data_IF_014473195513
#
_entry.id   IF_014473195513
#
_cell.length_a   1.000
_cell.length_b   1.000
_cell.length_c   1.000
_cell.angle_alpha   90.00
_cell.angle_beta   90.00
_cell.angle_gamma   90.00
#
_symmetry.space_group_name_H-M   'P 1'
#
loop_
_entity.id
_entity.type
_entity.pdbx_description
1 polymer ?
#
# COMPACT_ATOMS: atom_id res chain seq x y z
N UNK A 1 52.72 14.16 -5.43
CA UNK A 1 52.06 13.22 -4.25
C UNK A 1 50.99 13.98 -3.81
N UNK A 2 51.46 14.89 -3.25
CA UNK A 2 50.33 15.88 -2.67
C UNK A 2 48.74 16.02 -3.44
N UNK A 3 49.14 16.68 -4.70
CA UNK A 3 47.98 17.06 -5.89
C UNK A 3 46.97 15.65 -5.48
N UNK A 4 47.21 14.37 -5.86
CA UNK A 4 46.67 13.44 -5.86
C UNK A 4 45.67 12.90 -4.28
N UNK A 5 45.92 13.40 -3.33
CA UNK A 5 45.06 13.42 -1.79
C UNK A 5 44.47 14.39 -1.77
N UNK A 6 44.66 15.33 -1.93
CA UNK A 6 43.39 17.04 -1.96
C UNK A 6 42.38 16.22 -3.24
N UNK A 7 42.74 16.05 -4.15
CA UNK A 7 41.92 15.78 -5.47
C UNK A 7 41.04 14.14 -5.28
N UNK A 8 41.56 13.45 -4.14
CA UNK A 8 40.41 12.17 -3.77
C UNK A 8 39.87 12.88 -2.24
N UNK A 9 40.39 13.87 -1.60
CA UNK A 9 39.27 14.67 -0.47
C UNK A 9 38.47 15.44 -1.38
N UNK A 10 38.57 16.29 -2.00
CA UNK A 10 37.59 17.04 -2.71
C UNK A 10 36.91 16.31 -3.55
N UNK A 11 36.76 14.57 -4.16
CA UNK A 11 35.79 13.91 -4.48
C UNK A 11 34.86 13.33 -3.55
N UNK A 12 35.63 12.72 -2.57
CA UNK A 12 34.79 12.41 -1.53
C UNK A 12 33.79 13.65 -0.39
N UNK A 13 34.49 14.54 -0.54
CA UNK A 13 34.23 15.26 0.38
C UNK A 13 32.89 15.94 -0.70
N UNK A 14 33.27 16.03 -1.89
CA UNK A 14 31.27 16.34 -2.99
C UNK A 14 30.51 15.16 -2.45
N UNK A 15 31.07 13.60 -3.24
CA UNK A 15 30.44 12.78 -2.94
C UNK A 15 29.58 12.82 -1.75
N UNK A 16 30.13 13.32 -0.81
CA UNK A 16 29.41 13.26 0.91
C UNK A 16 28.46 14.72 1.16
N UNK A 17 29.05 15.71 0.29
CA UNK A 17 27.70 16.55 0.04
C UNK A 17 27.16 16.50 -0.56
N UNK A 18 27.01 15.71 -1.53
CA UNK A 18 26.33 15.43 -2.70
C UNK A 18 24.82 14.72 -1.70
N UNK A 19 25.06 13.56 -0.88
CA UNK A 19 24.65 12.49 -0.46
C UNK A 19 23.77 12.85 0.90
N UNK A 20 24.61 14.63 1.19
CA UNK A 20 23.18 15.52 2.36
C UNK A 20 22.35 16.20 1.46
N UNK A 21 22.57 16.51 0.32
CA UNK A 21 21.73 17.31 -0.76
C UNK A 21 20.58 16.28 -0.99
N UNK A 22 20.26 15.36 -1.04
CA UNK A 22 19.37 14.40 -1.52
C UNK A 22 18.99 14.03 -2.99
N UNK A 23 19.85 14.54 -3.45
CA UNK A 23 20.19 14.40 -5.16
C UNK A 23 20.49 12.71 -5.08
N UNK A 24 21.53 12.14 -4.47
CA UNK A 24 20.92 11.02 -4.84
C UNK A 24 19.74 9.73 -4.63
N UNK A 25 19.06 10.39 -3.45
CA UNK A 25 17.93 9.92 -3.07
C UNK A 25 17.41 9.77 -4.15
N UNK A 26 16.64 11.21 -4.71
CA UNK A 26 16.45 11.25 -5.68
C UNK A 26 16.47 10.73 -7.04
N UNK A 27 18.03 10.68 -7.53
CA UNK A 27 17.98 9.99 -8.39
C UNK A 27 17.74 8.58 -8.86
N UNK A 28 18.03 7.93 -7.31
CA UNK A 28 17.79 6.61 -6.87
C UNK A 28 16.37 6.02 -6.98
N UNK A 29 15.00 7.31 -6.42
CA UNK A 29 13.78 7.14 -6.86
C UNK A 29 13.55 6.97 -8.08
N UNK A 30 13.99 8.12 -9.09
CA UNK A 30 13.67 8.23 -10.51
C UNK A 30 14.32 6.93 -11.14
N UNK A 31 15.05 6.18 -11.17
CA UNK A 31 15.94 4.94 -11.33
C UNK A 31 14.95 3.65 -10.92
N UNK A 32 14.74 3.88 -9.82
CA UNK A 32 13.59 2.69 -9.67
C UNK A 32 11.94 2.87 -10.17
N UNK A 33 11.47 4.28 -10.59
CA UNK A 33 10.29 4.66 -11.41
C UNK A 33 10.56 4.60 -12.99
N UNK A 34 11.84 4.55 -13.49
CA UNK A 34 12.09 3.84 -14.71
C UNK A 34 12.44 2.42 -14.89
N UNK A 35 13.12 1.57 -13.84
CA UNK A 35 12.74 0.02 -13.89
C UNK A 35 11.60 -0.68 -13.66
N UNK A 36 10.30 -0.37 -13.13
CA UNK A 36 8.93 -0.50 -12.54
C UNK A 36 8.58 -0.28 -14.16
N UNK A 37 8.72 0.88 -14.82
CA UNK A 37 8.27 1.40 -16.56
C UNK A 37 9.18 -0.04 -17.69
N UNK A 38 10.44 -0.20 -17.10
CA UNK A 38 11.22 -1.12 -18.37
C UNK A 38 10.59 -2.59 -18.51
N UNK A 39 10.48 -2.87 -16.48
CA UNK A 39 9.73 -4.23 -16.39
C UNK A 39 8.39 -4.53 -17.14
N UNK A 40 7.77 -3.00 -17.38
CA UNK A 40 6.31 -3.05 -17.30
C UNK A 40 5.29 -4.27 -16.31
N UNK A 41 4.24 -4.05 -16.76
CA UNK A 41 2.92 -4.46 -15.62
C UNK A 41 2.97 -6.22 -15.64
N UNK A 42 3.20 -6.31 -14.08
CA UNK A 42 3.30 -7.44 -14.24
C UNK A 42 1.36 -8.27 -13.34
N UNK A 43 1.24 -9.24 -13.56
CA UNK A 43 -0.04 -9.58 -13.27
C UNK A 43 -0.20 -10.29 -12.09
N UNK A 44 -0.97 -9.28 -10.33
CA UNK A 44 -0.67 -9.43 -9.21
C UNK A 44 -1.42 -10.94 -9.27
N UNK A 45 -1.81 -11.38 -7.62
CA UNK A 45 -2.80 -12.39 -7.58
C UNK A 45 -4.36 -12.68 -7.99
N UNK A 46 -4.75 -13.54 -8.73
CA UNK A 46 -6.16 -13.39 -8.85
C UNK A 46 -6.92 -14.21 -7.86
N UNK A 47 -6.19 -14.01 -6.46
CA UNK A 47 -7.16 -14.37 -5.67
C UNK A 47 -7.21 -12.88 -4.95
N UNK A 48 -7.29 -11.76 -5.15
CA UNK A 48 -7.59 -10.39 -4.31
C UNK A 48 -8.43 -9.51 -5.34
N UNK A 49 -9.05 -9.40 -5.11
CA UNK A 49 -10.18 -8.69 -5.65
C UNK A 49 -10.37 -7.43 -4.85
N UNK A 50 -10.92 -6.47 -5.66
CA UNK A 50 -11.58 -5.06 -5.19
C UNK A 50 -12.10 -5.48 -5.79
N UNK A 51 -13.72 -4.54 -4.58
CA UNK A 51 -15.36 -4.64 -4.80
C UNK A 51 -14.96 -2.78 -4.51
N UNK A 52 -15.32 -2.40 -6.20
CA UNK A 52 -15.07 -0.30 -6.17
C UNK A 52 -16.72 0.12 -5.59
N UNK A 53 -16.47 0.73 -4.80
CA UNK A 53 -17.44 2.00 -5.26
C UNK A 53 -17.51 2.87 -6.52
N UNK A 54 -18.10 2.44 -7.80
CA UNK A 54 -17.69 3.28 -9.10
C UNK A 54 -19.34 4.29 -8.86
N UNK A 55 -18.81 4.87 -9.63
CA UNK A 55 -20.01 6.06 -10.54
C UNK A 55 -21.86 5.35 -10.62
N UNK A 56 -21.36 3.64 -10.81
CA UNK A 56 -22.81 3.01 -11.05
C UNK A 56 -23.68 2.76 -9.88
N UNK A 57 -22.51 2.74 -8.59
CA UNK A 57 -22.87 2.19 -7.60
C UNK A 57 -23.55 3.51 -6.76
N UNK A 58 -22.55 5.08 -7.10
CA UNK A 58 -23.86 6.24 -6.56
C UNK A 58 -24.30 6.41 -7.37
N UNK A 59 -24.80 6.31 -8.54
CA UNK A 59 -25.95 6.53 -9.15
C UNK A 59 -26.95 5.38 -9.01
N UNK A 60 -27.18 4.12 -8.09
CA UNK A 60 -27.97 3.37 -7.72
C UNK A 60 -28.39 3.63 -6.60
N UNK A 61 -27.09 3.80 -5.52
CA UNK A 61 -27.36 3.90 -3.83
C UNK A 61 -27.54 5.43 -3.27
N UNK A 62 -27.36 6.19 -4.30
CA UNK A 62 -27.31 7.46 -3.84
C UNK A 62 -25.57 8.20 -3.24
N UNK A 63 -25.81 9.37 -2.39
CA UNK A 63 -24.34 9.54 -1.90
C UNK A 63 -23.74 9.24 -1.56
N UNK A 64 -22.30 9.05 -1.06
CA UNK A 64 -21.27 8.49 -0.57
C UNK A 64 -21.04 9.55 0.78
N UNK A 65 -21.13 9.18 2.13
CA UNK A 65 -20.70 7.72 2.68
C UNK A 65 -22.17 6.98 2.11
N UNK A 66 -21.76 5.26 1.96
CA UNK A 66 -22.84 4.35 1.79
C UNK A 66 -23.86 4.05 3.29
N UNK A 67 -24.85 4.09 4.08
CA UNK A 67 -25.37 3.59 4.86
C UNK A 67 -25.13 2.09 5.28
N UNK A 68 -24.80 1.73 6.42
CA UNK A 68 -24.20 0.37 6.93
C UNK A 68 -24.94 -0.70 6.65
N UNK A 69 -26.37 -0.99 6.38
CA UNK A 69 -27.57 -1.83 5.81
C UNK A 69 -26.15 -2.26 4.37
N UNK A 70 -26.08 -1.64 4.00
CA UNK A 70 -25.29 -1.74 2.22
C UNK A 70 -24.28 -2.63 2.46
N UNK A 71 -23.73 -2.40 3.36
CA UNK A 71 -22.23 -3.22 3.71
C UNK A 71 -22.52 -4.26 4.54
N UNK A 72 -23.66 -4.84 5.48
CA UNK A 72 -24.16 -5.60 5.75
C UNK A 72 -25.03 -6.58 4.87
N UNK A 73 -25.70 -6.31 3.81
CA UNK A 73 -25.91 -6.63 3.21
C UNK A 73 -25.14 -7.05 1.67
N UNK A 74 -23.81 -6.44 1.69
CA UNK A 74 -22.35 -6.63 0.74
C UNK A 74 -22.04 -8.19 1.41
N UNK A 75 -21.91 -7.89 2.75
CA UNK A 75 -21.49 -9.24 3.60
C UNK A 75 -21.64 -10.33 3.25
N UNK A 76 -23.24 -10.46 3.67
CA UNK A 76 -24.01 -11.98 2.95
C UNK A 76 -23.49 -12.20 1.86
N UNK A 77 -23.16 -11.45 0.39
CA UNK A 77 -22.33 -11.83 -0.62
C UNK A 77 -21.06 -12.50 -0.61
N UNK A 78 -20.78 -11.77 0.53
CA UNK A 78 -19.22 -12.44 0.69
C UNK A 78 -18.62 -13.68 1.91
N UNK A 79 -20.08 -14.50 2.13
CA UNK A 79 -19.53 -15.78 2.76
C UNK A 79 -18.41 -16.44 2.21
N UNK A 80 -18.26 -16.43 1.42
CA UNK A 80 -17.38 -17.70 0.85
C UNK A 80 -15.95 -17.10 0.43
N UNK A 81 -15.62 -15.40 1.11
CA UNK A 81 -14.28 -15.07 1.04
C UNK A 81 -13.48 -15.36 2.32
N UNK A 82 -11.96 -15.81 1.87
CA UNK A 82 -11.18 -15.60 2.50
C UNK A 82 -11.23 -14.76 4.07
N UNK A 83 -11.05 -13.58 3.57
CA UNK A 83 -10.85 -12.65 4.97
C UNK A 83 -11.19 -10.81 3.75
N UNK A 84 -12.50 -10.22 4.14
CA UNK A 84 -12.87 -9.40 3.91
C UNK A 84 -12.30 -7.59 4.59
N UNK A 85 -11.94 -6.56 3.74
CA UNK A 85 -11.21 -5.44 4.14
C UNK A 85 -12.40 -4.42 3.95
N UNK A 86 -12.15 -3.22 4.46
CA UNK A 86 -13.51 -2.45 4.09
C UNK A 86 -12.53 -1.27 4.19
N UNK A 87 -11.65 -0.53 3.22
CA UNK A 87 -10.80 0.56 2.59
C UNK A 87 -11.91 1.96 2.98
N UNK A 88 -12.14 2.18 4.06
CA UNK A 88 -12.83 3.41 4.74
C UNK A 88 -13.19 3.87 5.64
N UNK A 89 -13.65 4.65 5.97
CA UNK A 89 -12.97 4.65 7.52
C UNK A 89 -15.27 4.98 8.36
N UNK A 90 -15.25 4.00 9.36
CA UNK A 90 -16.04 4.19 10.03
C UNK A 90 -16.46 4.51 11.68
N UNK A 91 -16.03 5.73 11.63
CA UNK A 91 -15.59 6.22 12.77
C UNK A 91 -16.67 6.75 13.44
N UNK A 92 -17.66 7.71 12.79
CA UNK A 92 -19.05 7.44 13.46
C UNK A 92 -20.06 6.34 13.58
N UNK A 93 -20.75 6.87 15.51
CA UNK A 93 -22.18 5.70 15.59
C UNK A 93 -23.19 5.90 14.57
N UNK A 94 -23.39 4.89 14.19
CA UNK A 94 -24.78 4.65 13.64
C UNK A 94 -25.90 4.12 14.40
N UNK A 95 -27.15 4.43 14.38
CA UNK A 95 -28.04 3.40 14.58
C UNK A 95 -27.93 2.08 13.70
N UNK A 96 -27.71 2.07 12.59
CA UNK A 96 -27.51 0.38 11.97
C UNK A 96 -26.41 0.01 12.30
N UNK A 97 -25.54 0.31 13.24
CA UNK A 97 -24.35 -0.65 13.73
C UNK A 97 -24.42 -1.93 13.73
N UNK A 98 -26.01 -1.91 14.81
CA UNK A 98 -26.18 -3.50 15.19
C UNK A 98 -26.36 -4.70 13.90
N UNK A 99 -26.70 -3.59 12.88
CA UNK A 99 -27.28 -4.95 11.87
C UNK A 99 -25.42 -5.13 11.15
N UNK A 100 -24.66 -4.63 10.83
CA UNK A 100 -23.52 -4.34 10.53
C UNK A 100 -22.76 -5.60 11.51
N UNK A 101 -22.68 -5.45 12.36
CA UNK A 101 -22.50 -6.37 13.59
C UNK A 101 -22.81 -7.75 13.35
N UNK A 102 -24.12 -8.07 13.00
CA UNK A 102 -24.53 -9.08 12.84
C UNK A 102 -24.27 -9.63 12.03
N UNK A 103 -23.49 -8.82 10.83
CA UNK A 103 -23.55 -9.32 9.40
C UNK A 103 -22.19 -9.96 9.67
N UNK A 104 -20.89 -9.20 10.15
CA UNK A 104 -19.43 -9.65 10.06
C UNK A 104 -19.73 -10.14 11.56
N UNK A 105 -20.40 -11.01 12.28
CA UNK A 105 -20.36 -12.11 13.13
C UNK A 105 -20.85 -13.67 12.25
N UNK A 106 -21.41 -13.22 11.52
CA UNK A 106 -21.66 -14.55 10.28
C UNK A 106 -20.79 -14.59 9.46
N UNK A 107 -19.82 -13.21 8.83
CA UNK A 107 -18.69 -13.41 7.49
C UNK A 107 -17.72 -14.01 8.11
N UNK A 108 -16.75 -14.08 6.96
CA UNK A 108 -15.11 -14.35 7.00
C UNK A 108 -14.62 -13.18 7.85
N UNK A 109 -13.50 -13.40 7.93
CA UNK A 109 -12.82 -12.00 9.26
C UNK A 109 -13.01 -10.66 8.56
N UNK A 110 -13.26 -9.75 8.92
CA UNK A 110 -13.37 -8.11 8.61
C UNK A 110 -13.00 -7.48 9.04
N UNK A 111 -11.91 -6.92 8.03
CA UNK A 111 -11.20 -6.02 8.63
C UNK A 111 -11.54 -4.50 8.53
N UNK A 112 -11.67 -3.54 9.08
CA UNK A 112 -11.88 -2.42 9.15
C UNK A 112 -10.91 -1.19 8.94
N UNK A 113 -10.90 -0.08 8.11
CA UNK A 113 -9.88 0.89 8.20
C UNK A 113 -9.75 1.72 9.50
N UNK A 114 -8.26 2.26 9.55
CA UNK A 114 -8.35 3.43 10.75
C UNK A 114 -7.57 4.42 9.51
N UNK A 115 -7.51 5.88 10.28
CA UNK A 115 -7.18 6.94 9.61
C UNK A 115 -6.25 7.35 10.81
N UNK A 116 -5.25 8.58 10.15
CA UNK A 116 -4.43 9.68 11.05
C UNK A 116 -5.16 10.82 11.22
N UNK A 117 -6.00 11.34 11.75
CA UNK A 117 -6.15 12.85 11.56
C UNK A 117 -4.68 14.12 11.57
N UNK A 118 -5.14 14.95 11.40
CA UNK A 118 -4.01 15.86 11.34
C UNK A 118 -3.16 16.73 12.36
N UNK A 119 -4.29 16.16 13.38
CA UNK A 119 -3.51 16.26 15.05
C UNK A 119 -2.84 14.89 15.33
N UNK A 120 -2.18 14.34 14.37
CA UNK A 120 -1.88 12.87 14.78
C UNK A 120 -2.50 11.72 15.77
N UNK A 121 -3.82 12.34 15.48
CA UNK A 121 -4.86 11.21 16.39
C UNK A 121 -5.13 10.10 15.51
N UNK A 122 -5.60 8.60 16.04
CA UNK A 122 -6.13 7.81 15.25
C UNK A 122 -7.46 7.54 15.67
N UNK A 123 -7.99 7.75 14.37
CA UNK A 123 -9.32 7.62 13.79
C UNK A 123 -9.89 6.31 13.82
N UNK A 124 -10.25 5.58 14.69
CA UNK A 124 -10.79 3.92 14.39
C UNK A 124 -12.32 4.26 14.24
N UNK A 125 -12.68 3.01 13.71
CA UNK A 125 -14.15 2.53 13.66
C UNK A 125 -15.03 2.57 15.20
N UNK A 126 -16.14 3.50 14.72
CA UNK A 126 -17.00 3.42 16.04
C UNK A 126 -16.98 2.58 16.97
N UNK A 127 -16.63 2.56 18.28
CA UNK A 127 -16.47 1.45 19.51
C UNK A 127 -18.05 0.57 19.58
N UNK A 128 -19.16 1.02 18.82
CA UNK A 128 -20.56 -0.06 18.41
C UNK A 128 -20.05 -0.83 17.52
N UNK A 129 -18.99 -0.57 16.36
CA UNK A 129 -18.49 -1.77 15.57
C UNK A 129 -17.29 -2.79 16.48
N UNK A 130 -17.88 -4.10 17.01
CA UNK A 130 -16.93 -4.72 17.81
C UNK A 130 -16.91 -5.94 17.07
N UNK A 131 -17.41 -6.71 16.51
CA UNK A 131 -17.67 -7.61 15.79
C UNK A 131 -16.63 -8.06 14.52
N UNK A 132 -15.54 -6.50 14.29
CA UNK A 132 -14.43 -6.95 13.16
C UNK A 132 -12.86 -7.89 14.30
N UNK A 133 -12.61 -8.27 13.00
CA UNK A 133 -11.56 -9.37 13.43
C UNK A 133 -10.42 -7.96 13.94
N UNK A 134 -10.30 -6.93 13.18
CA UNK A 134 -8.99 -5.91 13.62
C UNK A 134 -9.53 -4.82 12.92
N UNK A 135 -8.88 -3.58 12.90
CA UNK A 135 -8.89 -2.33 12.48
C UNK A 135 -7.31 -2.34 12.33
N UNK A 136 -6.78 -1.45 10.75
CA UNK A 136 -5.66 -0.98 10.62
C UNK A 136 -5.72 0.22 9.44
N UNK A 137 -4.29 1.06 9.77
CA UNK A 137 -4.45 1.99 9.67
C UNK A 137 -4.31 2.02 7.96
N UNK A 138 -4.78 3.01 6.99
CA UNK A 138 -4.81 3.19 5.40
C UNK A 138 -4.02 4.59 4.76
N UNK A 139 -3.12 4.82 6.23
CA UNK A 139 -2.48 5.81 5.51
C UNK A 139 -1.40 5.38 4.27
N UNK A 140 -1.38 6.63 3.67
CA UNK A 140 -0.10 6.40 2.18
C UNK A 140 1.06 7.41 2.46
N UNK A 141 2.18 6.69 2.48
CA UNK A 141 3.17 7.36 2.44
C UNK A 141 3.68 8.17 1.18
N UNK A 142 3.21 9.08 1.31
CA UNK A 142 3.95 10.11 -0.03
C UNK A 142 5.37 10.79 -0.29
N UNK A 143 6.62 10.15 -1.03
CA UNK A 143 7.44 11.16 -1.55
C UNK A 143 7.52 11.70 -1.48
N UNK A 144 8.59 12.79 -1.64
CA UNK A 144 8.80 13.77 -1.50
C UNK A 144 8.17 14.78 -2.97
N UNK A 145 8.47 13.85 -3.84
CA UNK A 145 7.88 14.04 -5.40
C UNK A 145 6.49 13.37 -5.53
N UNK A 146 5.32 13.16 -4.41
CA UNK A 146 4.15 12.84 -4.59
C UNK A 146 3.94 11.70 -4.69
N UNK A 147 5.22 10.58 -4.85
CA UNK A 147 5.15 9.22 -5.45
C UNK A 147 4.36 8.24 -4.40
N UNK A 148 4.05 7.29 -4.17
CA UNK A 148 3.99 6.25 -3.55
C UNK A 148 4.67 4.94 -3.84
N UNK A 149 5.70 5.24 -2.67
CA UNK A 149 6.88 3.82 -3.17
C UNK A 149 7.05 2.91 -1.37
N UNK A 150 6.56 3.69 -0.37
CA UNK A 150 6.64 3.04 0.70
C UNK A 150 5.33 2.42 1.64
N UNK A 151 5.10 1.67 2.21
CA UNK A 151 4.66 1.39 3.10
C UNK A 151 4.99 0.94 4.42
N UNK A 152 4.17 1.58 5.86
CA UNK A 152 4.35 1.89 7.39
C UNK A 152 3.77 0.66 7.53
N UNK A 153 4.14 -0.54 7.92
CA UNK A 153 3.31 -1.59 8.48
C UNK A 153 3.03 -1.72 10.06
N UNK A 154 3.84 -1.00 10.32
CA UNK A 154 3.92 -1.17 12.06
C UNK A 154 3.74 0.61 12.27
N UNK A 155 3.13 1.03 13.00
CA UNK A 155 3.58 2.84 13.29
C UNK A 155 3.22 2.88 14.55
N UNK A 156 4.49 3.65 15.36
CA UNK A 156 4.43 4.12 16.54
C UNK A 156 3.82 5.16 17.39
N UNK A 157 2.51 5.09 17.64
CA UNK A 157 1.92 6.58 17.64
C UNK A 157 1.66 6.84 19.43
N UNK A 158 1.37 7.69 19.66
CA UNK A 158 0.80 8.25 21.40
C UNK A 158 0.00 7.45 21.48
N UNK A 159 -0.29 6.78 20.78
CA UNK A 159 -1.51 5.41 21.95
C UNK A 159 -1.09 4.22 21.36
N UNK A 160 -0.07 3.74 20.98
CA UNK A 160 0.67 2.62 20.85
C UNK A 160 1.06 1.97 19.23
N UNK A 161 1.25 0.98 19.30
CA UNK A 161 1.19 0.66 17.91
C UNK A 161 0.21 0.41 17.39
N UNK A 162 0.40 1.12 15.58
CA UNK A 162 -0.54 1.02 14.75
C UNK A 162 -0.74 0.41 14.03
N UNK A 163 -0.99 -1.24 13.83
CA UNK A 163 -0.63 -2.18 12.38
C UNK A 163 -1.29 -1.47 11.11
N UNK A 164 -1.06 -1.73 9.50
CA UNK A 164 -1.41 -1.30 8.66
C UNK A 164 -2.87 -2.33 8.41
N UNK A 165 -3.64 -1.42 7.90
CA UNK A 165 -4.78 -2.75 7.54
C UNK A 165 -4.35 -3.68 6.70
N UNK A 166 -3.10 -3.41 5.24
CA UNK A 166 -3.37 -4.62 4.71
C UNK A 166 -2.25 -5.68 5.54
N UNK A 167 -1.42 -5.34 6.69
CA UNK A 167 -1.05 -6.11 7.52
C UNK A 167 -2.14 -7.12 8.27
N UNK A 168 -3.25 -6.66 9.22
CA UNK A 168 -4.31 -6.70 9.90
C UNK A 168 -5.08 -7.72 8.61
N UNK A 169 -5.12 -7.73 7.30
CA UNK A 169 -5.41 -8.40 6.60
C UNK A 169 -5.08 -9.87 6.57
N UNK A 170 -3.28 -9.79 6.36
CA UNK A 170 -2.41 -10.80 5.92
C UNK A 170 -2.87 -12.03 7.53
N UNK A 171 -2.98 -11.21 8.79
CA UNK A 171 -2.49 -11.81 9.64
C UNK A 171 -3.72 -12.74 10.35
N UNK A 172 -5.39 -11.91 9.33
CA UNK A 172 -6.72 -12.50 9.30
C UNK A 172 -6.60 -13.68 8.65
N UNK A 173 -5.64 -13.67 7.55
CA UNK A 173 -5.36 -14.89 6.62
C UNK A 173 -4.57 -16.26 7.24
N UNK A 174 -4.43 -15.78 8.69
CA UNK A 174 -3.17 -16.87 9.24
C UNK A 174 -2.18 -16.64 8.93
N UNK A 175 -1.23 -15.68 8.89
CA UNK A 175 -0.28 -15.52 7.94
C UNK A 175 0.44 -15.26 9.33
N UNK A 176 1.47 -15.65 10.05
CA UNK A 176 2.23 -15.75 11.16
C UNK A 176 2.93 -14.47 10.97
N UNK A 177 2.91 -13.35 12.18
CA UNK A 177 3.64 -12.34 12.45
C UNK A 177 4.94 -12.13 12.23
N UNK A 178 5.56 -13.16 12.59
CA UNK A 178 7.31 -13.32 13.09
C UNK A 178 7.50 -13.44 10.99
N UNK A 179 7.12 -13.61 10.16
CA UNK A 179 7.23 -13.72 8.26
C UNK A 179 6.96 -12.69 8.22
N UNK A 180 6.13 -11.37 8.49
CA UNK A 180 5.97 -10.42 7.89
C UNK A 180 7.10 -9.36 8.33
N UNK A 181 7.36 -8.01 7.82
CA UNK A 181 8.04 -6.90 8.23
C UNK A 181 7.80 -6.35 9.57
N UNK A 182 8.08 -5.74 10.30
CA UNK A 182 8.08 -4.79 11.36
C UNK A 182 8.12 -3.63 11.02
N UNK A 183 9.38 -2.81 9.59
CA UNK A 183 9.27 -1.46 9.48
C UNK A 183 8.66 -0.78 8.24
N UNK A 184 8.85 0.06 7.87
CA UNK A 184 8.22 0.38 6.49
C UNK A 184 8.69 -0.58 5.11
N UNK A 185 8.15 -1.19 4.44
CA UNK A 185 8.65 -1.62 2.75
C UNK A 185 8.68 -0.79 2.21
N UNK A 186 9.31 -1.20 1.17
CA UNK A 186 9.06 -0.32 -0.56
C UNK A 186 8.29 -1.31 -1.29
N UNK A 187 7.33 -0.71 -1.88
CA UNK A 187 5.96 -1.29 -1.80
C UNK A 187 6.77 -2.04 -3.93
N UNK A 188 6.35 -3.30 -4.18
CA UNK A 188 6.61 -4.07 -4.91
C UNK A 188 5.30 -3.41 -6.46
N UNK A 189 5.17 -2.29 -6.82
CA UNK A 189 3.85 -2.15 -7.57
C UNK A 189 3.87 -2.97 -8.72
N UNK A 190 2.75 -3.39 -9.22
CA UNK A 190 2.30 -4.42 -10.42
C UNK A 190 1.79 -4.02 -11.83
N UNK A 191 1.50 -2.37 -12.02
CA UNK A 191 1.11 -1.92 -12.56
C UNK A 191 0.43 -0.57 -12.75
N UNK A 192 -0.17 -0.19 -13.55
CA UNK A 192 -1.30 0.99 -13.86
C UNK A 192 -2.11 0.88 -13.08
N UNK A 193 -3.19 1.50 -12.57
CA UNK A 193 -4.73 1.82 -12.39
C UNK A 193 -5.55 0.58 -12.90
N UNK A 194 -5.87 -0.33 -11.97
CA UNK A 194 -7.02 -1.26 -12.50
C UNK A 194 -6.07 -2.58 -13.25
N UNK A 195 -4.96 -2.93 -12.27
CA UNK A 195 -3.93 -4.46 -12.78
C UNK A 195 -4.31 -5.59 -11.94
N UNK A 196 -5.51 -4.96 -10.65
CA UNK A 196 -6.06 -6.11 -10.04
C UNK A 196 -7.54 -6.48 -10.60
N UNK A 197 -8.31 -7.15 -10.33
CA UNK A 197 -9.68 -7.63 -10.82
C UNK A 197 -10.81 -6.98 -10.18
N UNK A 198 -10.70 -5.51 -10.78
CA UNK A 198 -12.07 -5.09 -9.96
C UNK A 198 -14.13 -5.54 -10.48
N UNK A 199 -14.73 -5.69 -9.45
CA UNK A 199 -16.17 -6.07 -9.72
C UNK A 199 -16.68 -4.37 -8.83
N UNK A 200 -18.02 -4.05 -9.05
CA UNK A 200 -18.53 -3.05 -8.94
C UNK A 200 -18.95 -3.41 -7.91
N UNK A 201 -19.47 -2.27 -6.81
CA UNK A 201 -20.17 -2.80 -5.43
C UNK A 201 -21.52 -2.85 -5.65
N UNK A 202 -22.82 -2.33 -6.66
CA UNK A 202 -24.15 -2.48 -6.62
C UNK A 202 -23.87 -3.53 -7.15
N UNK A 203 -23.07 -4.33 -8.42
CA UNK A 203 -23.01 -5.67 -8.88
C UNK A 203 -22.85 -6.65 -7.68
N UNK A 204 -21.96 -6.99 -7.22
CA UNK A 204 -21.60 -7.72 -5.60
C UNK A 204 -23.14 -7.83 -5.33
N UNK A 205 -23.22 -6.42 -4.33
CA UNK A 205 -25.00 -6.37 -3.22
C UNK A 205 -26.10 -7.11 -4.05
N UNK A 206 -26.13 -6.57 -5.44
CA UNK A 206 -27.22 -7.67 -5.87
C UNK A 206 -27.35 -8.48 -6.21
N UNK A 207 -26.00 -9.10 -6.29
CA UNK A 207 -26.10 -10.56 -6.39
C UNK A 207 -25.89 -11.22 -7.98
N UNK A 208 -25.03 -10.32 -8.60
CA UNK A 208 -25.28 -10.44 -10.26
C UNK A 208 -23.61 -11.40 -10.31
N UNK A 209 -22.89 -11.22 -9.20
CA UNK A 209 -21.57 -12.28 -8.81
C UNK A 209 -21.81 -12.95 -8.29
N UNK A 210 -21.82 -14.87 -8.06
CA UNK A 210 -22.30 -15.80 -7.24
C UNK A 210 -21.08 -16.13 -6.46
N UNK A 211 -22.02 -16.39 -4.94
CA UNK A 211 -20.87 -16.41 -4.10
C UNK A 211 -19.90 -17.14 -4.23
N UNK A 212 -19.87 -18.43 -4.51
CA UNK A 212 -18.66 -19.24 -5.53
C UNK A 212 -17.45 -18.70 -5.76
N UNK A 213 -17.57 -17.46 -6.52
CA UNK A 213 -16.21 -16.98 -7.14
C UNK A 213 -15.66 -16.16 -6.14
N UNK A 214 -16.07 -16.12 -4.42
CA UNK A 214 -15.49 -15.57 -3.91
C UNK A 214 -14.65 -16.39 -2.90
N UNK A 215 -14.57 -17.85 -3.08
CA UNK A 215 -14.16 -18.93 -2.70
C UNK A 215 -12.30 -18.66 -2.52
N UNK A 216 -12.04 -18.69 -1.40
CA UNK A 216 -10.84 -18.53 -1.11
C UNK A 216 -9.48 -16.83 -1.44
N UNK A 217 -10.55 -16.13 -1.79
CA UNK A 217 -10.43 -14.73 -2.43
C UNK A 217 -10.24 -13.90 -1.15
N UNK A 218 -9.31 -13.22 -0.78
CA UNK A 218 -9.33 -11.70 -0.15
C UNK A 218 -9.95 -10.63 -1.17
N UNK A 219 -10.67 -9.83 -0.55
CA UNK A 219 -11.83 -8.52 -0.79
C UNK A 219 -11.58 -7.82 -0.15
N UNK A 220 -10.76 -6.75 -1.27
CA UNK A 220 -11.00 -5.15 -0.46
C UNK A 220 -12.05 -4.44 -1.40
N UNK A 221 -12.94 -3.57 -0.06
CA UNK A 221 -13.69 -3.06 -0.88
C UNK A 221 -13.52 -1.33 -0.39
N UNK A 222 -13.49 -0.19 -1.52
CA UNK A 222 -12.79 0.89 -1.60
C UNK A 222 -13.78 1.67 -2.25
N UNK A 223 -13.06 2.94 -2.10
CA UNK A 223 -13.36 3.87 -3.77
C UNK A 223 -12.85 3.73 -4.51
N UNK A 224 -13.88 3.83 -5.67
CA UNK A 224 -12.56 4.11 -7.01
C UNK A 224 -13.56 5.21 -8.32
N UNK A 225 -14.69 5.40 -7.61
CA UNK A 225 -15.45 6.67 -7.99
C UNK A 225 -14.14 7.79 -7.95
N UNK A 226 -14.23 8.61 -9.24
CA UNK A 226 -13.22 10.12 -8.95
C UNK A 226 -13.98 10.91 -8.33
N UNK A 227 -15.20 11.31 -8.08
CA UNK A 227 -16.46 12.12 -7.27
C UNK A 227 -16.20 11.96 -5.56
N UNK A 228 -15.23 10.57 -5.27
CA UNK A 228 -14.41 10.31 -4.12
C UNK A 228 -13.67 10.93 -3.54
N UNK A 229 -12.43 10.64 -4.35
CA UNK A 229 -11.40 11.79 -4.59
C UNK A 229 -10.08 10.87 -3.92
N UNK A 230 -9.92 9.59 -3.58
CA UNK A 230 -8.90 8.55 -3.10
C UNK A 230 -8.04 7.89 -3.98
N UNK A 231 -7.31 8.88 -4.65
CA UNK A 231 -6.43 8.57 -5.64
C UNK A 231 -4.92 8.87 -5.42
N UNK A 232 -3.58 8.02 -5.97
CA UNK A 232 -2.51 8.38 -5.64
C UNK A 232 -1.54 8.05 -6.80
N UNK A 233 -0.59 9.06 -7.04
CA UNK A 233 0.77 9.06 -7.76
C UNK A 233 1.47 7.79 -7.46
N UNK A 234 1.50 6.89 -8.57
CA UNK A 234 2.65 5.56 -8.15
C UNK A 234 3.51 5.75 -9.84
N UNK A 235 4.45 4.79 -9.36
CA UNK A 235 5.43 4.71 -10.56
C UNK A 235 4.78 4.36 -11.86
N UNK A 236 3.87 4.13 -11.71
CA UNK A 236 3.35 3.52 -13.19
C UNK A 236 2.23 3.85 -13.33
N UNK A 237 2.03 5.36 -12.78
CA UNK A 237 0.91 6.16 -13.34
C UNK A 237 1.51 7.27 -14.89
N UNK A 238 0.60 7.26 -15.78
CA UNK A 238 0.87 8.37 -16.22
C UNK A 238 -0.19 9.11 -16.78
N UNK A 239 -1.72 8.69 -16.97
CA UNK A 239 -2.76 9.52 -17.45
C UNK A 239 -3.56 9.57 -15.93
N UNK A 240 -4.07 8.13 -15.93
CA UNK A 240 -4.80 7.60 -14.42
C UNK A 240 -4.22 7.75 -13.22
N UNK A 241 -4.61 8.41 -12.01
CA UNK A 241 -4.11 8.09 -10.56
C UNK A 241 -4.54 6.68 -10.07
N UNK A 242 -4.17 5.95 -9.55
CA UNK A 242 -4.02 4.90 -9.14
C UNK A 242 -4.78 5.05 -7.48
N UNK A 243 -6.55 4.30 -7.62
CA UNK A 243 -7.21 4.28 -6.32
C UNK A 243 -6.31 3.33 -5.22
N UNK A 244 -6.93 4.27 -3.58
CA UNK A 244 -6.17 3.88 -2.73
C UNK A 244 -6.23 2.53 -2.12
N UNK A 245 -7.42 2.08 -2.57
CA UNK A 245 -7.90 1.07 -2.46
C UNK A 245 -6.88 -0.30 -3.03
N UNK A 246 -6.46 0.06 -4.62
CA UNK A 246 -5.27 -0.51 -5.05
C UNK A 246 -4.23 -0.98 -4.59
N UNK A 247 -3.74 0.28 -3.79
CA UNK A 247 -2.79 0.16 -3.09
C UNK A 247 -2.59 -0.23 -2.03
N UNK A 248 -3.71 -0.73 -0.81
CA UNK A 248 -3.58 -1.53 -0.61
C UNK A 248 -3.87 -2.89 -0.77
N UNK A 249 -4.58 -3.69 -1.79
CA UNK A 249 -4.15 -4.42 -2.45
C UNK A 249 -3.16 -5.05 -3.16
N UNK A 250 -2.02 -4.10 -3.49
CA UNK A 250 -0.93 -3.99 -3.64
C UNK A 250 0.18 -4.49 -2.05
N UNK A 251 -0.15 -3.94 -1.35
CA UNK A 251 0.22 -4.26 -0.29
C UNK A 251 0.10 -5.77 0.46
N UNK A 252 -1.22 -5.75 -0.05
CA UNK A 252 -1.65 -7.16 1.24
C UNK A 252 -0.77 -8.14 -0.11
N UNK A 253 -0.86 -7.95 -1.39
CA UNK A 253 -0.10 -9.23 -2.35
C UNK A 253 0.87 -9.60 -2.02
N UNK A 254 2.15 -7.99 -1.74
CA UNK A 254 3.24 -7.96 -1.64
C UNK A 254 3.64 -9.02 0.34
N UNK A 255 3.03 -8.72 1.05
CA UNK A 255 3.05 -9.80 1.75
C UNK A 255 2.17 -11.08 1.63
N UNK A 256 1.91 -11.15 1.26
CA UNK A 256 1.09 -12.70 0.77
C UNK A 256 2.48 -13.73 0.19
N UNK A 257 3.03 -12.78 -1.13
CA UNK A 257 3.70 -13.39 -1.94
C UNK A 257 5.16 -13.20 -1.27
N UNK A 258 5.50 -12.58 -0.47
CA UNK A 258 6.59 -11.87 0.22
C UNK A 258 7.58 -11.37 -1.11
N UNK A 259 6.87 -10.41 -1.88
CA UNK A 259 7.98 -9.43 -3.03
C UNK A 259 7.76 -8.46 -3.01
N UNK A 260 7.69 -7.56 -1.27
CA UNK A 260 8.45 -6.21 -0.92
C UNK A 260 9.40 -6.26 -1.35
N UNK A 261 9.86 -4.92 -1.78
CA UNK A 261 10.99 -4.65 -1.79
C UNK A 261 12.19 -4.07 -0.75
N UNK A 262 13.18 -4.78 -1.11
CA UNK A 262 14.27 -4.05 0.62
C UNK A 262 15.36 -3.12 -0.25
N UNK A 263 15.47 -2.41 0.28
CA UNK A 263 16.72 -1.61 -0.12
C UNK A 263 17.89 -1.95 -0.21
N UNK A 264 18.68 -1.88 -1.24
CA UNK A 264 19.83 -2.20 -1.25
C UNK A 264 20.71 -1.96 -0.19
N UNK A 265 22.04 -2.96 0.25
CA UNK A 265 21.96 -2.63 1.91
C UNK A 265 23.18 -1.90 1.28
N UNK A 266 23.11 -0.98 2.43
CA UNK A 266 24.85 0.05 2.08
C UNK A 266 26.36 -0.34 2.02
N UNK A 267 26.22 -1.89 2.03
CA UNK A 267 27.56 -2.39 0.96
C UNK A 267 27.56 -2.37 -0.14
N UNK A 268 26.74 -1.99 -0.74
CA UNK A 268 26.54 -1.56 -2.76
C UNK A 268 26.84 -0.34 -2.57
N UNK A 269 26.35 0.45 -1.45
CA UNK A 269 27.17 2.18 -1.79
C UNK A 269 28.94 2.04 -1.72
N UNK A 270 29.32 1.31 -0.12
CA UNK A 270 30.66 0.87 -0.28
C UNK A 270 31.24 -0.24 -1.52
N UNK A 271 30.80 -0.60 -1.87
CA UNK A 271 31.15 -1.43 -3.16
C UNK A 271 31.53 -0.57 -4.41
N UNK A 272 30.34 0.74 -4.60
CA UNK A 272 30.29 1.69 -5.28
C UNK A 272 31.09 2.48 -5.19
N UNK A 273 31.73 2.73 -3.89
CA UNK A 273 32.62 3.62 -3.21
C UNK A 273 33.89 3.44 -3.57
N UNK A 274 34.16 2.00 -3.28
CA UNK A 274 35.56 0.98 -3.24
C UNK A 274 35.77 0.81 -4.83
N UNK A 275 35.04 0.92 -5.73
CA UNK A 275 34.75 0.56 -7.21
C UNK A 275 35.55 1.73 -7.44
N UNK A 276 34.58 2.74 -7.38
CA UNK A 276 35.19 4.22 -7.27
C UNK A 276 36.16 4.44 -6.98
N UNK A 277 37.00 4.55 -5.73
CA UNK A 277 38.50 3.81 -5.58
C UNK A 277 39.92 3.64 -5.60
N UNK A 278 39.10 2.41 -6.96
CA UNK A 278 40.00 1.45 -7.38
C UNK A 278 40.39 1.95 -9.09
N UNK A 279 39.06 2.60 -9.58
CA UNK A 279 39.17 3.12 -10.79
C UNK A 279 40.50 4.45 -10.64
N UNK A 280 40.32 4.89 -9.65
CA UNK A 280 41.58 5.94 -9.18
C UNK A 280 43.05 6.04 -8.87
N UNK A 281 42.55 4.43 -8.56
CA UNK A 281 44.48 4.22 -8.49
C UNK A 281 45.01 3.06 -9.82
N UNK A 282 44.13 3.20 -10.71
CA UNK A 282 44.55 2.72 -12.66
C UNK A 282 44.18 3.28 -13.62
N UNK A 283 44.86 4.64 -13.47
CA UNK A 283 45.39 5.38 -14.45
C UNK A 283 46.76 5.59 -15.23
N UNK A 284 46.76 5.20 -16.42
CA UNK A 284 48.36 5.16 -17.28
C UNK A 284 49.15 6.85 -16.69
N UNK A 285 50.63 6.16 -15.82
CA UNK A 285 51.31 7.14 -15.47
C UNK A 285 51.75 7.62 -17.13
N UNK A 286 52.00 8.69 -16.83
CA UNK A 286 53.28 8.96 -18.54
C UNK A 286 54.36 8.25 -18.08
N UNK A 287 55.15 7.69 -19.10
CA UNK A 287 56.26 7.25 -18.91
C UNK A 287 57.18 8.23 -19.78
N UNK A 288 58.19 8.79 -18.41
CA UNK A 288 59.02 9.89 -19.47
C UNK A 288 60.38 9.06 -19.41
#
# INVERSE_FOLDING_TARGET
MLNRLTTLFAAALLLGLLSVTGIVASLSNKTQDELFVLRGPIQPSQDIIIIGVDDNSLAALGPWPFPRKYHARLLSRLKQAKVIGFDFLFSEQSRQDGVFNAAMETSPPVVLASVRNADKKVLRPAPSLNNCFGSGHIEIILGRDGIVRKAMLVEKTGEGRLPAFALIMAQAANIPRNQLPDGPIFINHYGPEHTFLYLSYIDVLQGKIPETFFTNRYVLVGAEAIGIGDTHVTPYTRQFQTPGVEIQATILNNLLQKTWLRPLISLSRIAFFVIGLFCLFVWPGKTE
#
